data_IF_207751432797
#
_entry.id   IF_207751432797
#
_cell.length_a   1.000
_cell.length_b   1.000
_cell.length_c   1.000
_cell.angle_alpha   90.00
_cell.angle_beta   90.00
_cell.angle_gamma   90.00
#
_symmetry.space_group_name_H-M   'P 1'
#
loop_
_entity.id
_entity.type
_entity.pdbx_description
1 polymer ?
#
# COMPACT_ATOMS: atom_id res chain seq x y z
N UNK A 1 -25.60 2.32 -2.87
CA UNK A 1 -25.33 1.50 -2.44
C UNK A 1 -26.16 0.45 -1.82
N UNK A 2 -25.88 -0.52 -2.04
CA UNK A 2 -26.59 -1.95 -0.87
C UNK A 2 -25.70 -2.11 -0.22
N UNK A 3 -25.91 -1.62 1.20
CA UNK A 3 -25.33 -2.17 2.44
C UNK A 3 -25.83 -3.59 2.91
N UNK A 4 -26.21 -4.67 2.06
CA UNK A 4 -26.95 -6.33 2.28
C UNK A 4 -26.34 -6.71 1.26
N UNK A 5 -26.01 -7.97 1.99
CA UNK A 5 -25.21 -8.85 1.39
C UNK A 5 -26.02 -10.68 1.93
N UNK A 6 -26.33 -11.41 0.74
CA UNK A 6 -26.17 -11.02 -1.04
C UNK A 6 -26.91 -10.02 -1.44
N UNK A 7 -26.76 -9.25 -2.27
CA UNK A 7 -27.98 -7.95 -2.73
C UNK A 7 -29.46 -8.33 -3.21
N UNK A 8 -29.32 -9.99 -3.58
CA UNK A 8 -31.09 -10.50 -3.76
C UNK A 8 -30.61 -12.09 -3.24
N UNK A 9 -31.80 -12.36 -2.32
CA UNK A 9 -31.71 -13.70 -1.84
C UNK A 9 -31.02 -14.92 -2.81
N UNK A 10 -30.26 -15.76 -2.22
CA UNK A 10 -29.93 -16.82 -3.33
C UNK A 10 -30.87 -18.23 -2.59
N UNK A 11 -30.65 -19.32 -3.61
CA UNK A 11 -31.47 -20.75 -3.46
C UNK A 11 -30.40 -21.83 -3.08
N UNK A 12 -30.04 -22.11 -1.96
CA UNK A 12 -29.00 -22.77 -1.03
C UNK A 12 -29.13 -24.15 -1.86
N UNK A 13 -30.52 -24.39 -2.48
CA UNK A 13 -30.56 -25.82 -2.92
C UNK A 13 -29.82 -25.87 -4.46
N UNK A 14 -29.49 -25.14 -4.68
CA UNK A 14 -28.47 -25.04 -6.08
C UNK A 14 -27.15 -25.28 -5.72
N UNK A 15 -26.75 -24.82 -4.89
CA UNK A 15 -25.12 -25.22 -4.22
C UNK A 15 -24.91 -26.02 -4.05
N UNK A 16 -25.36 -27.79 -3.78
CA UNK A 16 -25.34 -28.72 -2.92
C UNK A 16 -24.41 -28.55 -2.26
N UNK A 17 -24.73 -28.27 -1.23
CA UNK A 17 -23.89 -28.44 -0.28
C UNK A 17 -24.33 -29.83 0.51
N UNK A 18 -22.97 -30.32 1.60
CA UNK A 18 -23.48 -31.41 2.25
C UNK A 18 -24.57 -31.25 3.46
N UNK A 19 -25.17 -32.28 3.49
CA UNK A 19 -26.01 -32.48 5.00
C UNK A 19 -25.68 -32.14 5.82
N UNK A 20 -24.45 -32.58 6.31
CA UNK A 20 -23.68 -32.59 7.25
C UNK A 20 -22.91 -31.45 7.84
N UNK A 21 -23.05 -30.37 7.74
CA UNK A 21 -22.10 -28.84 8.01
C UNK A 21 -23.21 -28.45 9.06
N UNK A 22 -22.32 -27.72 9.44
CA UNK A 22 -22.68 -26.59 10.30
C UNK A 22 -22.28 -24.91 9.82
N UNK A 23 -22.93 -24.46 8.86
CA UNK A 23 -22.61 -23.19 8.41
C UNK A 23 -22.37 -22.54 9.65
N UNK A 24 -21.40 -21.00 9.14
CA UNK A 24 -20.80 -20.33 10.70
C UNK A 24 -22.20 -19.28 10.55
N UNK A 25 -22.95 -18.94 9.23
CA UNK A 25 -24.22 -18.37 8.93
C UNK A 25 -25.20 -19.80 8.08
N UNK A 26 -26.09 -19.72 9.09
CA UNK A 26 -27.15 -20.15 8.52
C UNK A 26 -28.24 -19.36 7.74
N UNK A 27 -28.23 -18.41 7.65
CA UNK A 27 -29.01 -17.42 6.88
C UNK A 27 -28.52 -16.88 5.84
N UNK A 28 -27.17 -17.16 5.38
CA UNK A 28 -26.32 -16.43 4.42
C UNK A 28 -26.96 -16.44 2.73
N UNK A 29 -28.26 -17.03 2.72
CA UNK A 29 -28.76 -16.98 1.27
C UNK A 29 -29.53 -15.86 1.66
N UNK A 30 -30.03 -15.15 2.89
CA UNK A 30 -31.09 -13.71 2.81
C UNK A 30 -30.13 -12.55 3.02
N UNK A 31 -30.45 -11.74 2.49
CA UNK A 31 -29.76 -10.06 2.59
C UNK A 31 -29.73 -10.04 4.31
N UNK A 32 -28.86 -9.71 3.94
CA UNK A 32 -27.99 -8.74 5.08
C UNK A 32 -27.02 -8.07 5.52
N UNK A 33 -27.33 -6.97 6.42
CA UNK A 33 -25.51 -6.31 7.21
C UNK A 33 -24.27 -7.35 6.95
N UNK A 34 -23.55 -6.54 6.71
CA UNK A 34 -22.08 -7.43 6.76
C UNK A 34 -21.47 -6.71 7.99
N UNK A 35 -21.48 -8.04 8.69
CA UNK A 35 -20.50 -7.84 10.14
C UNK A 35 -19.09 -7.83 10.36
N UNK A 36 -18.69 -8.95 9.31
CA UNK A 36 -17.09 -9.41 8.96
C UNK A 36 -17.06 -9.01 7.58
N UNK A 37 -16.06 -8.97 7.15
CA UNK A 37 -14.80 -8.96 5.81
C UNK A 37 -13.64 -9.67 5.69
N UNK A 38 -14.07 -11.14 4.87
CA UNK A 38 -12.51 -11.78 4.83
C UNK A 38 -12.30 -11.51 3.16
N UNK A 39 -11.21 -11.66 3.28
CA UNK A 39 -10.65 -11.94 2.17
C UNK A 39 -10.79 -13.04 1.38
N UNK A 40 -11.08 -12.86 -0.15
CA UNK A 40 -11.62 -13.93 -1.17
C UNK A 40 -10.37 -14.96 -1.56
N UNK A 41 -10.08 -15.92 -2.45
CA UNK A 41 -9.29 -16.57 -2.95
C UNK A 41 -8.06 -17.76 -2.46
N UNK A 42 -7.37 -17.40 -2.95
CA UNK A 42 -5.82 -18.22 -2.49
C UNK A 42 -5.65 -17.88 -0.74
N UNK A 43 -6.32 -16.31 -0.55
CA UNK A 43 -6.00 -16.06 1.15
C UNK A 43 -6.96 -17.24 1.90
N UNK A 44 -8.58 -17.45 1.22
CA UNK A 44 -9.76 -18.22 2.06
C UNK A 44 -9.23 -19.76 2.03
N UNK A 45 -8.45 -19.98 1.47
CA UNK A 45 -8.14 -21.59 0.94
C UNK A 45 -6.84 -21.70 1.92
N UNK A 46 -6.21 -20.32 2.78
CA UNK A 46 -4.77 -20.94 3.27
C UNK A 46 -5.74 -20.70 4.88
N UNK A 47 -6.61 -20.42 5.19
CA UNK A 47 -7.46 -19.61 6.71
C UNK A 47 -7.44 -20.76 7.38
N UNK A 48 -7.55 -22.27 6.79
CA UNK A 48 -7.88 -23.26 7.54
C UNK A 48 -7.42 -24.79 6.75
N UNK A 49 -7.36 -25.93 7.35
CA UNK A 49 -6.83 -27.26 6.69
C UNK A 49 -8.18 -27.85 6.16
N UNK A 50 -10.27 -27.46 6.27
CA UNK A 50 -10.87 -28.37 6.08
C UNK A 50 -11.51 -27.37 5.19
N UNK A 51 -11.51 -28.74 3.46
CA UNK A 51 -11.63 -27.26 2.39
C UNK A 51 -13.04 -28.56 1.84
N UNK A 52 -13.99 -28.26 1.08
CA UNK A 52 -14.63 -28.70 0.05
C UNK A 52 -14.80 -27.98 -1.47
N UNK A 53 -14.58 -28.24 -2.93
CA UNK A 53 -14.48 -27.51 -3.72
C UNK A 53 -16.09 -28.11 -3.74
N UNK A 54 -17.02 -26.72 -4.51
CA UNK A 54 -18.34 -27.06 -4.56
C UNK A 54 -18.26 -27.14 -6.50
N UNK A 55 -17.49 -26.66 -6.58
CA UNK A 55 -17.46 -25.50 -8.65
C UNK A 55 -17.21 -27.26 -9.32
N UNK A 56 -18.09 -27.45 -10.31
CA UNK A 56 -17.79 -28.02 -11.30
C UNK A 56 -16.74 -27.51 -12.15
N UNK A 57 -16.04 -28.62 -13.34
CA UNK A 57 -15.11 -27.98 -14.35
C UNK A 57 -15.40 -26.99 -14.97
N UNK A 58 -15.15 -25.75 -15.24
CA UNK A 58 -15.89 -24.22 -15.94
C UNK A 58 -16.57 -23.57 -15.01
N UNK A 59 -17.11 -24.12 -14.09
CA UNK A 59 -17.81 -23.15 -13.12
C UNK A 59 -16.99 -22.45 -11.86
N UNK A 60 -17.45 -21.14 -11.60
CA UNK A 60 -17.00 -19.94 -10.88
C UNK A 60 -16.24 -20.70 -9.51
N UNK A 61 -15.27 -20.37 -8.84
CA UNK A 61 -14.93 -21.03 -8.24
C UNK A 61 -15.84 -20.78 -6.77
N UNK A 62 -16.20 -22.42 -6.11
CA UNK A 62 -16.90 -21.92 -5.22
C UNK A 62 -16.31 -22.89 -4.01
N UNK A 63 -16.41 -22.75 -2.93
CA UNK A 63 -15.61 -23.41 -1.73
C UNK A 63 -15.92 -23.10 -0.74
N UNK A 64 -16.14 -24.76 0.27
CA UNK A 64 -16.41 -24.38 1.37
C UNK A 64 -15.03 -24.34 2.54
N UNK A 65 -14.84 -23.41 3.21
CA UNK A 65 -13.97 -23.50 4.27
C UNK A 65 -14.90 -23.95 5.81
N UNK A 66 -13.93 -24.89 6.54
CA UNK A 66 -14.07 -24.98 7.82
C UNK A 66 -13.60 -23.69 8.89
N UNK A 67 -14.19 -23.22 9.55
CA UNK A 67 -13.44 -22.44 10.31
C UNK A 67 -13.95 -22.74 11.79
N UNK A 68 -13.12 -22.18 13.14
CA UNK A 68 -13.69 -22.21 14.20
C UNK A 68 -15.53 -21.52 14.54
N UNK A 69 -15.75 -21.10 13.25
CA UNK A 69 -17.05 -19.88 13.71
C UNK A 69 -18.23 -21.27 13.02
N UNK A 70 -17.74 -22.28 12.26
CA UNK A 70 -18.81 -23.17 11.42
C UNK A 70 -18.17 -23.28 10.37
N UNK A 71 -18.70 -24.11 8.85
CA UNK A 71 -18.09 -23.71 7.50
C UNK A 71 -18.99 -22.52 6.82
N UNK A 72 -17.90 -21.64 6.28
CA UNK A 72 -18.05 -20.50 5.43
C UNK A 72 -17.95 -20.94 4.19
N UNK A 73 -19.19 -20.27 3.22
CA UNK A 73 -19.08 -20.51 1.88
C UNK A 73 -18.01 -19.17 1.07
N UNK A 74 -17.09 -19.50 0.42
CA UNK A 74 -16.78 -17.99 -0.28
C UNK A 74 -15.81 -19.15 -1.44
N UNK A 75 -15.89 -17.93 -2.12
CA UNK A 75 -15.42 -18.29 -4.28
C UNK A 75 -15.20 -16.47 -4.66
N UNK A 76 -14.43 -17.33 -5.82
CA UNK A 76 -13.99 -16.11 -6.54
C UNK A 76 -14.38 -16.37 -8.03
N UNK A 77 -15.47 -14.90 -8.87
CA UNK A 77 -15.97 -15.10 -9.95
C UNK A 77 -14.40 -15.17 -11.24
N UNK A 78 -14.95 -16.14 -12.17
CA UNK A 78 -14.29 -16.37 -12.98
C UNK A 78 -14.20 -14.77 -13.78
N UNK A 79 -13.86 -13.97 -13.77
CA UNK A 79 -13.40 -12.59 -14.68
C UNK A 79 -14.55 -12.01 -14.98
N UNK A 80 -15.03 -11.15 -14.75
CA UNK A 80 -15.41 -9.72 -15.42
C UNK A 80 -15.01 -8.33 -14.79
N UNK A 81 -13.82 -7.60 -15.57
CA UNK A 81 -13.67 -6.31 -15.69
C UNK A 81 -14.93 -5.45 -14.83
N UNK A 82 -14.96 -5.23 -13.69
CA UNK A 82 -15.91 -3.65 -13.11
C UNK A 82 -15.28 -3.82 -11.84
N UNK A 83 -13.57 -3.06 -11.45
CA UNK A 83 -13.52 -2.28 -10.46
C UNK A 83 -14.51 -1.87 -9.92
N UNK A 84 -15.36 -2.33 -9.10
CA UNK A 84 -16.26 -1.59 -7.98
C UNK A 84 -15.49 -1.28 -7.06
N UNK A 85 -15.30 -0.23 -7.22
CA UNK A 85 -14.51 0.64 -5.55
C UNK A 85 -15.73 0.89 -4.56
N UNK A 86 -15.29 -0.40 -3.91
CA UNK A 86 -16.16 -0.09 -2.42
C UNK A 86 -15.44 0.97 -1.63
N UNK A 87 -15.40 1.94 -1.77
CA UNK A 87 -15.27 2.99 -0.46
C UNK A 87 -16.20 2.84 0.59
N UNK A 88 -15.68 1.84 1.70
CA UNK A 88 -15.64 1.77 2.84
C UNK A 88 -15.64 2.28 3.68
N UNK A 89 -16.67 3.47 4.02
CA UNK A 89 -16.04 4.60 5.34
C UNK A 89 -16.55 4.30 6.12
N UNK A 90 -15.64 3.74 6.65
CA UNK A 90 -15.90 3.24 8.61
C UNK A 90 -15.40 4.49 9.46
N UNK A 91 -17.08 5.40 9.92
CA UNK A 91 -16.65 6.33 10.40
C UNK A 91 -16.48 5.54 12.32
N UNK A 92 -16.91 4.63 12.74
CA UNK A 92 -17.08 4.26 13.81
C UNK A 92 -15.98 3.38 14.15
N UNK A 93 -15.13 3.08 13.66
CA UNK A 93 -13.85 2.52 13.81
C UNK A 93 -12.41 3.09 13.83
N UNK A 94 -12.52 4.25 13.70
CA UNK A 94 -11.42 5.29 13.89
C UNK A 94 -10.99 5.13 15.45
N UNK A 95 -11.74 5.20 16.44
CA UNK A 95 -11.26 5.54 17.59
C UNK A 95 -11.37 4.16 18.17
N UNK A 96 -11.46 2.65 17.59
CA UNK A 96 -11.19 1.64 18.60
C UNK A 96 -9.69 0.94 17.45
N UNK A 97 -9.82 1.60 16.18
CA UNK A 97 -7.98 1.45 16.05
C UNK A 97 -6.89 2.09 16.30
N UNK A 98 -7.92 3.40 17.06
CA UNK A 98 -6.45 4.59 17.55
C UNK A 98 -6.17 3.69 18.69
N UNK A 99 -7.33 3.02 19.50
CA UNK A 99 -7.09 2.14 21.32
C UNK A 99 -6.50 1.28 20.41
N UNK A 100 -6.67 0.16 19.46
CA UNK A 100 -5.48 -1.00 19.29
C UNK A 100 -4.40 -0.69 18.79
N UNK A 101 -3.84 0.37 18.38
CA UNK A 101 -2.42 0.65 17.96
C UNK A 101 -2.17 1.19 19.37
N UNK A 102 -2.76 2.10 19.94
CA UNK A 102 -2.27 2.10 21.85
C UNK A 102 -1.88 1.05 22.45
N UNK A 103 -2.62 0.10 22.14
CA UNK A 103 -2.51 -1.30 23.09
C UNK A 103 -1.06 -1.50 22.82
N UNK A 104 -0.92 -2.09 21.12
CA UNK A 104 0.05 -3.01 20.53
C UNK A 104 1.40 -2.00 20.46
N UNK A 105 1.26 -1.02 20.37
CA UNK A 105 3.05 -0.12 20.63
C UNK A 105 3.19 -0.14 21.89
N UNK A 106 2.30 -0.18 22.92
CA UNK A 106 2.68 -0.07 24.48
C UNK A 106 2.55 1.70 24.63
N UNK A 107 2.93 2.16 26.11
CA UNK A 107 2.79 3.25 26.93
C UNK A 107 4.25 3.79 26.02
N UNK A 108 4.13 5.00 25.74
CA UNK A 108 5.08 5.69 25.12
C UNK A 108 6.51 6.10 25.52
N UNK A 109 7.37 5.21 25.90
CA UNK A 109 8.35 5.50 26.79
C UNK A 109 9.68 6.10 25.75
N UNK A 110 9.45 7.09 25.20
CA UNK A 110 9.88 7.73 24.33
C UNK A 110 11.70 8.13 24.35
N UNK A 111 12.41 6.89 25.05
CA UNK A 111 14.14 6.96 25.01
C UNK A 111 14.67 7.25 23.79
N UNK A 112 13.81 8.26 23.09
CA UNK A 112 14.37 8.69 21.94
C UNK A 112 16.00 8.66 22.14
N UNK A 113 17.08 7.99 21.43
CA UNK A 113 18.63 8.54 21.00
C UNK A 113 19.00 9.81 20.95
N UNK A 114 20.12 10.04 20.97
CA UNK A 114 20.40 11.81 20.20
C UNK A 114 20.34 11.72 19.07
N UNK A 115 20.17 10.50 18.67
CA UNK A 115 20.23 10.70 16.57
C UNK A 115 18.28 10.74 16.45
N UNK A 116 17.87 10.27 17.00
CA UNK A 116 16.86 10.20 16.63
C UNK A 116 15.74 11.72 17.15
N UNK A 117 16.50 11.95 18.33
CA UNK A 117 15.83 13.56 18.38
C UNK A 117 16.65 14.79 17.56
N UNK A 118 17.81 14.43 16.90
CA UNK A 118 18.19 15.54 15.89
C UNK A 118 17.61 15.12 14.64
N UNK A 119 16.82 13.77 14.55
CA UNK A 119 16.24 13.73 13.66
C UNK A 119 14.98 14.21 13.28
N UNK A 120 14.54 14.25 14.18
CA UNK A 120 13.13 14.69 14.62
C UNK A 120 12.79 16.25 14.63
N UNK A 121 13.74 16.88 15.08
CA UNK A 121 14.37 18.35 15.07
C UNK A 121 14.58 19.00 13.51
N UNK A 122 15.31 18.04 12.93
CA UNK A 122 15.56 18.41 11.58
C UNK A 122 14.68 18.53 10.86
N UNK A 123 13.83 17.47 10.95
CA UNK A 123 12.66 17.32 10.26
C UNK A 123 11.31 18.53 10.22
N UNK A 124 11.50 18.74 11.77
CA UNK A 124 10.12 20.06 11.97
C UNK A 124 10.80 21.62 10.91
N UNK A 125 12.42 21.97 11.85
CA UNK A 125 12.87 22.89 11.30
C UNK A 125 12.77 23.27 9.80
N UNK A 126 12.73 21.91 8.52
CA UNK A 126 13.34 22.17 7.66
C UNK A 126 12.49 21.17 6.46
N UNK A 127 11.15 20.50 7.49
CA UNK A 127 9.57 20.19 6.08
C UNK A 127 8.95 20.88 6.17
N UNK A 128 8.88 21.34 5.37
CA UNK A 128 7.34 22.60 4.98
C UNK A 128 6.64 22.15 3.98
N UNK A 129 4.82 22.61 3.66
CA UNK A 129 4.52 21.97 2.75
C UNK A 129 4.24 23.82 2.00
N UNK A 130 4.01 23.80 0.60
CA UNK A 130 3.71 24.63 0.00
C UNK A 130 2.54 24.83 -0.24
N UNK A 131 1.96 25.92 -0.76
CA UNK A 131 0.73 26.39 -1.01
C UNK A 131 -0.03 25.72 -2.20
N UNK A 132 0.87 24.72 -2.98
CA UNK A 132 0.16 23.93 -3.78
C UNK A 132 0.40 22.48 -3.29
N UNK A 133 0.97 22.24 -1.98
CA UNK A 133 0.91 21.05 -1.37
C UNK A 133 1.88 20.09 -2.22
N UNK A 134 3.50 21.03 -2.04
CA UNK A 134 4.46 20.32 -2.77
C UNK A 134 5.31 20.15 -1.11
N UNK A 135 5.65 19.39 -0.80
CA UNK A 135 7.23 19.28 0.27
C UNK A 135 8.45 20.01 -0.24
N UNK A 136 8.84 21.10 0.91
CA UNK A 136 10.26 20.95 0.38
C UNK A 136 10.74 20.51 1.92
N UNK A 137 11.84 19.84 1.70
CA UNK A 137 12.44 18.82 2.72
C UNK A 137 14.01 19.33 2.53
N UNK A 138 14.77 19.50 3.47
CA UNK A 138 16.13 19.95 3.32
C UNK A 138 16.90 18.17 3.55
N UNK A 139 18.04 18.18 2.74
CA UNK A 139 18.79 16.80 2.73
C UNK A 139 18.94 16.59 4.87
N UNK A 140 18.61 15.85 5.26
CA UNK A 140 19.12 15.20 6.15
C UNK A 140 20.72 14.74 6.27
N UNK A 141 21.57 15.51 6.94
CA UNK A 141 22.66 14.59 7.22
C UNK A 141 23.48 14.01 8.46
N UNK A 142 24.15 12.72 8.66
CA UNK A 142 24.40 12.35 9.66
C UNK A 142 25.79 12.86 10.16
N UNK A 143 25.93 12.16 11.42
CA UNK A 143 27.56 12.58 12.28
C UNK A 143 28.80 12.62 11.35
N UNK A 144 28.48 11.58 10.27
CA UNK A 144 29.85 11.67 9.12
C UNK A 144 29.97 13.05 7.93
N UNK A 145 29.12 13.90 8.41
CA UNK A 145 29.13 15.59 7.10
C UNK A 145 30.70 15.90 7.18
N UNK A 146 31.69 15.22 8.51
CA UNK A 146 32.82 15.82 8.39
C UNK A 146 33.49 14.85 7.03
N UNK A 147 33.00 13.78 7.11
CA UNK A 147 33.65 12.96 5.90
C UNK A 147 33.21 12.85 4.58
N UNK A 148 32.56 14.21 4.40
CA UNK A 148 31.99 14.31 3.00
C UNK A 148 33.40 14.74 1.95
N UNK A 149 34.54 15.00 2.61
CA UNK A 149 35.77 15.48 1.77
C UNK A 149 35.90 16.69 0.91
N UNK A 150 37.13 16.66 -0.06
CA UNK A 150 36.76 17.57 -0.87
C UNK A 150 36.10 17.53 -2.14
N UNK A 151 34.91 17.01 -1.94
CA UNK A 151 33.93 16.94 -3.25
C UNK A 151 34.02 18.18 -4.24
N UNK A 152 33.35 19.30 -3.23
CA UNK A 152 33.98 20.69 -3.81
C UNK A 152 34.79 20.67 -4.74
N UNK A 153 36.38 20.53 -4.02
CA UNK A 153 37.32 20.88 -5.29
C UNK A 153 37.96 19.96 -6.12
N UNK A 154 36.99 18.87 -5.92
CA UNK A 154 37.26 18.01 -6.87
C UNK A 154 36.26 18.47 -8.19
N UNK A 155 34.78 18.59 -8.22
CA UNK A 155 33.69 19.27 -8.27
C UNK A 155 34.34 20.58 -9.48
N UNK A 156 34.70 21.28 -8.71
CA UNK A 156 35.66 22.28 -9.23
C UNK A 156 36.59 22.50 -10.53
N UNK A 157 37.58 21.07 -9.79
CA UNK A 157 38.38 20.55 -11.01
C UNK A 157 37.69 20.39 -12.10
N UNK A 158 36.66 19.47 -12.51
CA UNK A 158 35.92 19.03 -13.17
C UNK A 158 35.41 19.74 -14.15
N UNK A 159 35.00 21.04 -13.38
CA UNK A 159 34.40 21.92 -14.05
C UNK A 159 34.98 23.07 -14.99
N UNK A 160 36.22 23.17 -14.44
CA UNK A 160 37.37 24.12 -15.07
C UNK A 160 38.28 23.28 -16.43
N UNK A 161 38.36 21.66 -16.73
CA UNK A 161 38.96 20.95 -16.99
C UNK A 161 37.38 20.88 -18.16
N UNK A 162 36.51 20.75 -18.21
CA UNK A 162 35.19 20.71 -18.89
C UNK A 162 35.36 22.05 -19.23
N UNK A 163 35.87 23.43 -19.00
CA UNK A 163 35.39 24.82 -20.22
C UNK A 163 36.81 24.72 -20.56
N UNK A 164 37.89 24.47 -20.02
CA UNK A 164 39.04 24.21 -21.34
C UNK A 164 38.94 22.95 -22.10
N UNK A 165 38.14 21.95 -22.27
CA UNK A 165 37.95 20.95 -23.20
C UNK A 165 36.97 22.29 -24.08
N UNK A 166 35.71 22.90 -23.83
CA UNK A 166 34.99 23.96 -24.55
C UNK A 166 35.70 25.19 -25.61
N UNK A 167 36.90 25.16 -24.45
CA UNK A 167 37.37 26.22 -25.66
C UNK A 167 38.32 25.68 -26.96
N UNK A 168 38.92 24.08 -26.97
CA UNK A 168 39.38 23.51 -27.33
C UNK A 168 38.55 22.94 -28.59
N UNK A 169 37.76 22.31 -28.61
CA UNK A 169 36.77 21.79 -29.21
C UNK A 169 35.36 22.04 -28.73
N UNK A 170 34.92 23.36 -29.97
CA UNK A 170 33.36 24.33 -29.93
C UNK A 170 32.40 23.24 -30.73
N UNK A 171 32.59 21.81 -31.03
CA UNK A 171 31.32 20.80 -31.58
C UNK A 171 31.34 20.05 -30.34
N UNK A 172 32.46 20.03 -29.30
CA UNK A 172 32.10 19.39 -28.04
C UNK A 172 31.20 19.83 -26.94
N UNK A 173 31.22 21.43 -27.04
CA UNK A 173 30.84 22.41 -26.12
C UNK A 173 29.44 22.63 -26.67
N UNK A 174 28.65 23.07 -28.14
CA UNK A 174 27.37 23.14 -28.94
C UNK A 174 27.03 21.73 -28.73
N UNK A 175 27.28 20.74 -28.56
CA UNK A 175 26.43 19.02 -28.15
C UNK A 175 26.43 18.73 -26.71
N UNK A 176 27.37 19.16 -25.67
CA UNK A 176 26.94 19.00 -24.29
C UNK A 176 26.47 20.25 -24.05
N UNK A 177 25.87 21.36 -24.66
CA UNK A 177 25.09 22.38 -24.31
C UNK A 177 23.42 22.15 -24.74
N UNK A 178 23.39 21.46 -25.72
CA UNK A 178 22.10 20.99 -26.36
C UNK A 178 21.55 19.78 -25.19
N UNK A 179 22.67 18.83 -24.55
CA UNK A 179 21.97 17.75 -23.51
C UNK A 179 21.49 18.55 -22.29
N UNK A 180 22.26 19.97 -22.22
CA UNK A 180 21.89 20.59 -20.74
C UNK A 180 20.59 21.10 -20.78
N UNK A 181 20.09 21.75 -21.74
CA UNK A 181 19.09 22.54 -22.33
C UNK A 181 18.03 21.68 -22.18
N UNK A 182 17.98 20.26 -23.11
CA UNK A 182 17.08 18.83 -23.13
C UNK A 182 16.47 18.59 -21.36
N UNK A 183 17.90 18.29 -20.59
CA UNK A 183 17.51 17.95 -19.44
C UNK A 183 16.54 19.48 -18.49
N UNK A 184 16.87 20.61 -18.66
CA UNK A 184 15.85 21.76 -18.24
C UNK A 184 14.55 21.81 -18.97
N UNK A 185 14.05 21.63 -20.16
CA UNK A 185 13.38 21.42 -20.78
C UNK A 185 12.24 20.35 -20.60
N UNK A 186 12.70 19.51 -20.20
CA UNK A 186 12.03 17.83 -19.60
C UNK A 186 11.86 18.32 -17.82
N UNK A 187 12.20 19.33 -17.40
CA UNK A 187 11.50 19.84 -16.16
C UNK A 187 12.36 19.22 -15.11
N UNK A 188 13.49 18.55 -15.47
CA UNK A 188 14.22 17.44 -14.16
C UNK A 188 15.18 18.38 -13.69
#
# INVERSE_FOLDING_TARGET
MSTFIPSEPIDPSSLGLPRNIQLADPQFHCPAPIDVLLSTGSTFASLCIGQVNLAQPGEPELRLQKTRLGWVIGGSPTSQTAINTFHATTTALQGDLARFWEIDEGPATTHLSESERLCEEHFRNHVRRTKEGRYIVALSFNEKLSSLGSSKAAAMSRLASLHRRFQRDKQYETAYSAVIQEYLDLGQ
#
